data_IF_361815885417
#
_entry.id   IF_361815885417
#
_cell.length_a   1.000
_cell.length_b   1.000
_cell.length_c   1.000
_cell.angle_alpha   90.00
_cell.angle_beta   90.00
_cell.angle_gamma   90.00
#
_symmetry.space_group_name_H-M   'P 1'
#
loop_
_entity.id
_entity.type
_entity.pdbx_description
1 polymer ?
#
# COMPACT_ATOMS: atom_id res chain seq x y z
N UNK A 1 32.37 -27.27 -66.22
CA UNK A 1 32.45 -26.95 -64.43
C UNK A 1 30.75 -26.25 -64.02
N UNK A 2 30.43 -26.36 -63.79
CA UNK A 2 29.02 -25.79 -63.75
C UNK A 2 28.68 -25.30 -61.99
N UNK A 3 29.41 -24.13 -61.52
CA UNK A 3 29.03 -23.49 -60.19
C UNK A 3 27.58 -23.60 -59.59
N UNK A 4 27.04 -24.34 -58.87
CA UNK A 4 26.16 -24.05 -58.37
C UNK A 4 25.84 -23.17 -57.13
N UNK A 5 25.36 -21.22 -57.55
CA UNK A 5 25.05 -20.69 -56.55
C UNK A 5 23.71 -21.11 -55.49
N UNK A 6 24.45 -21.52 -54.48
CA UNK A 6 23.34 -21.28 -53.31
C UNK A 6 22.72 -20.00 -52.58
N UNK A 7 21.60 -19.09 -52.88
CA UNK A 7 20.79 -18.53 -51.93
C UNK A 7 20.49 -18.79 -50.82
N UNK A 8 20.81 -18.50 -49.69
CA UNK A 8 20.53 -18.96 -48.17
C UNK A 8 19.68 -17.85 -47.96
N UNK A 9 18.20 -17.70 -47.87
CA UNK A 9 17.35 -17.19 -47.50
C UNK A 9 17.22 -16.55 -46.12
N UNK A 10 17.74 -15.64 -45.72
CA UNK A 10 17.45 -15.53 -44.38
C UNK A 10 16.15 -14.34 -43.76
N UNK A 11 15.45 -15.83 -42.83
CA UNK A 11 14.15 -15.01 -42.67
C UNK A 11 14.35 -14.01 -41.34
N UNK A 12 14.20 -12.88 -41.26
CA UNK A 12 14.32 -11.95 -40.46
C UNK A 12 12.61 -12.44 -39.68
N UNK A 13 13.28 -12.49 -38.16
CA UNK A 13 12.49 -12.49 -37.15
C UNK A 13 12.18 -11.24 -36.65
N UNK A 14 10.92 -10.59 -36.73
CA UNK A 14 10.48 -9.65 -36.44
C UNK A 14 10.62 -9.84 -34.34
N UNK A 15 11.13 -8.83 -33.69
CA UNK A 15 11.05 -9.07 -32.21
C UNK A 15 10.06 -8.05 -32.25
N UNK A 16 8.83 -8.67 -31.64
CA UNK A 16 7.66 -7.71 -31.14
C UNK A 16 8.35 -6.78 -29.82
N UNK A 17 8.60 -5.70 -29.53
CA UNK A 17 8.30 -5.01 -28.27
C UNK A 17 7.48 -4.79 -27.93
N UNK A 18 7.29 -5.38 -26.44
CA UNK A 18 6.51 -5.44 -25.82
C UNK A 18 6.44 -4.25 -24.59
N UNK A 19 5.37 -3.06 -25.31
CA UNK A 19 5.71 -1.37 -24.73
C UNK A 19 5.26 -2.15 -23.29
N UNK A 20 6.25 -1.84 -22.11
CA UNK A 20 5.98 -1.52 -20.97
C UNK A 20 5.06 -0.31 -20.82
N UNK A 21 4.07 -0.48 -20.60
CA UNK A 21 2.97 0.23 -20.24
C UNK A 21 3.52 1.16 -19.06
N UNK A 22 4.04 2.04 -18.78
CA UNK A 22 4.17 3.36 -17.85
C UNK A 22 2.56 3.31 -17.16
N UNK A 23 2.51 2.98 -15.85
CA UNK A 23 1.51 3.37 -15.33
C UNK A 23 1.39 4.53 -15.28
N UNK A 24 0.65 5.16 -15.35
CA UNK A 24 0.21 6.71 -15.32
C UNK A 24 -0.26 6.84 -13.93
N UNK A 25 0.05 7.28 -13.00
CA UNK A 25 -0.47 7.75 -11.73
C UNK A 25 -1.68 8.76 -11.66
N UNK A 26 -2.50 8.29 -11.37
CA UNK A 26 -2.96 9.81 -10.83
C UNK A 26 -2.55 10.69 -9.94
N UNK A 27 -2.56 11.77 -9.83
CA UNK A 27 -1.86 12.67 -8.92
C UNK A 27 -1.94 11.93 -7.32
N UNK A 28 -0.96 11.77 -6.99
CA UNK A 28 -0.65 10.86 -6.25
C UNK A 28 -0.20 11.49 -4.80
N UNK A 29 -2.14 10.64 -4.17
CA UNK A 29 -2.38 11.72 -3.06
C UNK A 29 -1.96 10.90 -1.81
N UNK A 30 -1.13 11.77 -1.19
CA UNK A 30 -0.48 11.52 0.20
C UNK A 30 -1.99 10.56 1.09
N UNK A 31 -1.04 9.07 2.01
CA UNK A 31 -2.34 9.07 2.55
C UNK A 31 -2.10 8.52 4.12
N UNK A 32 -2.82 8.88 5.31
CA UNK A 32 -2.61 8.93 6.40
C UNK A 32 -2.99 7.40 6.74
N UNK A 33 -3.85 6.72 6.01
CA UNK A 33 -4.19 4.89 6.14
C UNK A 33 -3.28 4.19 6.48
N UNK A 34 -3.63 2.88 6.65
CA UNK A 34 -2.83 2.00 7.09
C UNK A 34 -3.12 0.90 5.97
N UNK A 35 -1.82 -0.31 5.75
CA UNK A 35 -2.21 -1.75 5.17
C UNK A 35 -2.72 -2.66 6.06
N UNK A 36 -3.74 -3.62 5.37
CA UNK A 36 -3.92 -4.50 6.35
C UNK A 36 -4.01 -5.79 5.05
N UNK A 37 -3.96 -7.15 5.68
CA UNK A 37 -3.93 -8.37 5.23
C UNK A 37 -5.21 -8.66 4.86
N UNK A 38 -5.49 -8.51 3.32
CA UNK A 38 -7.13 -9.02 3.61
C UNK A 38 -7.39 -9.52 3.50
N UNK A 39 -6.49 -10.95 3.42
CA UNK A 39 -7.43 -12.40 4.02
C UNK A 39 -6.21 -12.87 5.09
N UNK A 40 -6.35 -14.29 5.77
CA UNK A 40 -5.01 -14.90 6.05
C UNK A 40 -4.45 -15.64 5.15
N UNK A 41 -3.16 -15.57 4.84
CA UNK A 41 -2.59 -16.09 3.57
C UNK A 41 -1.29 -14.61 3.32
N UNK A 42 -0.46 -15.61 2.36
CA UNK A 42 1.03 -14.88 1.59
C UNK A 42 0.42 -13.54 1.93
N UNK A 43 1.26 -12.66 1.88
CA UNK A 43 1.66 -11.13 1.29
C UNK A 43 2.74 -10.95 0.55
N UNK A 44 2.71 -10.87 -0.57
CA UNK A 44 3.87 -10.45 -1.86
C UNK A 44 4.28 -9.45 -2.26
N UNK A 45 5.12 -8.24 -2.09
CA UNK A 45 5.40 -7.71 -2.68
C UNK A 45 6.08 -7.41 -4.11
N UNK A 46 5.66 -7.12 -5.12
CA UNK A 46 6.28 -7.08 -6.23
C UNK A 46 6.95 -5.21 -6.75
N UNK A 47 8.26 -4.99 -6.47
CA UNK A 47 9.35 -4.09 -6.87
C UNK A 47 9.16 -3.69 -8.79
N UNK A 48 8.17 -2.02 -8.86
CA UNK A 48 7.75 -1.93 -9.64
C UNK A 48 8.70 -1.19 -10.85
N UNK A 49 8.74 0.59 -9.45
CA UNK A 49 9.73 1.15 -10.76
C UNK A 49 10.31 2.16 -9.41
N UNK A 50 11.58 2.64 -10.00
CA UNK A 50 12.63 3.75 -8.85
C UNK A 50 12.32 5.11 -9.75
N UNK A 51 12.35 6.86 -9.32
CA UNK A 51 13.33 7.63 -9.60
C UNK A 51 13.75 8.66 -9.00
N UNK A 52 14.10 7.65 -7.79
CA UNK A 52 15.20 8.74 -6.82
C UNK A 52 16.79 8.39 -7.31
N UNK A 53 17.42 9.67 -6.72
CA UNK A 53 18.95 9.83 -6.47
C UNK A 53 19.86 8.95 -5.68
N UNK A 54 18.55 9.02 -4.45
CA UNK A 54 18.93 8.74 -3.24
C UNK A 54 18.66 6.72 -3.29
N UNK A 55 20.08 5.93 -2.35
CA UNK A 55 19.25 4.50 -2.20
C UNK A 55 18.99 4.50 -1.14
N UNK A 56 17.80 3.90 -0.95
CA UNK A 56 16.65 3.61 -0.17
C UNK A 56 16.66 1.64 0.17
N UNK A 57 16.93 1.44 1.41
CA UNK A 57 16.47 0.16 1.65
C UNK A 57 14.98 -0.08 2.48
N UNK A 58 13.90 -0.56 1.79
CA UNK A 58 12.83 -0.99 2.22
C UNK A 58 12.72 -2.26 3.26
N UNK A 59 11.58 -1.83 4.56
CA UNK A 59 11.92 -3.37 5.93
C UNK A 59 10.42 -2.84 6.14
N UNK A 60 9.67 -4.11 6.48
CA UNK A 60 8.53 -4.45 6.95
C UNK A 60 8.82 -4.00 8.34
N UNK A 61 7.85 -3.20 8.67
CA UNK A 61 8.19 -2.53 10.16
C UNK A 61 8.43 -3.88 11.06
N UNK A 62 9.76 -3.33 12.26
CA UNK A 62 9.90 -4.72 12.96
C UNK A 62 10.80 -5.63 12.77
N UNK A 63 11.16 -5.68 10.84
CA UNK A 63 12.28 -6.68 10.61
C UNK A 63 13.67 -5.77 10.78
N UNK A 64 14.56 -7.21 11.27
CA UNK A 64 15.65 -6.52 10.95
C UNK A 64 16.27 -6.88 9.45
N UNK A 65 15.96 -7.25 8.62
CA UNK A 65 16.60 -7.53 7.37
C UNK A 65 15.72 -6.20 6.28
N UNK A 66 16.11 -6.07 5.40
CA UNK A 66 15.54 -5.10 4.30
C UNK A 66 15.06 -6.22 3.40
N UNK A 67 13.88 -5.81 2.38
CA UNK A 67 13.32 -6.33 1.78
C UNK A 67 13.86 -6.20 0.26
N UNK A 68 14.58 -5.12 0.05
CA UNK A 68 15.28 -4.71 -1.43
C UNK A 68 15.52 -3.45 -0.88
N UNK A 69 16.58 -2.96 -2.15
CA UNK A 69 16.94 -1.79 -2.15
C UNK A 69 16.50 -0.82 -3.74
N UNK A 70 16.00 0.18 -3.43
CA UNK A 70 15.29 0.79 -5.08
C UNK A 70 16.78 0.95 -6.48
N UNK A 71 18.10 1.07 -5.83
CA UNK A 71 18.92 1.25 -6.85
C UNK A 71 19.25 0.00 -7.23
N UNK A 72 18.85 -0.76 -6.37
CA UNK A 72 19.45 -2.78 -7.11
C UNK A 72 18.57 -3.57 -7.16
N UNK A 73 17.39 -3.22 -7.12
CA UNK A 73 15.89 -4.02 -7.13
C UNK A 73 15.69 -3.36 -8.57
N UNK A 74 15.64 -5.07 -8.87
CA UNK A 74 14.89 -5.22 -10.42
C UNK A 74 13.11 -5.36 -10.57
N UNK A 75 13.16 -4.10 -11.74
CA UNK A 75 11.88 -4.20 -11.75
C UNK A 75 10.95 -5.64 -12.05
N UNK A 76 9.84 -5.45 -11.43
CA UNK A 76 9.04 -7.05 -11.26
C UNK A 76 9.16 -8.54 -10.56
N UNK A 77 10.70 -8.01 -9.70
CA UNK A 77 11.01 -8.81 -8.82
C UNK A 77 10.00 -8.93 -7.71
N UNK A 78 9.90 -10.46 -7.56
CA UNK A 78 8.52 -10.16 -6.34
C UNK A 78 9.48 -11.12 -4.59
N UNK A 79 9.19 -10.48 -3.58
CA UNK A 79 9.82 -10.77 -2.32
C UNK A 79 8.10 -11.40 -1.47
N UNK A 80 8.54 -12.11 -1.35
CA UNK A 80 7.52 -13.08 -0.11
C UNK A 80 7.90 -12.35 1.40
N UNK A 81 6.66 -11.69 1.28
CA UNK A 81 6.53 -10.75 2.73
C UNK A 81 6.44 -12.37 4.29
N UNK A 82 5.83 -13.27 3.72
CA UNK A 82 5.19 -13.78 4.84
C UNK A 82 3.96 -14.21 4.67
N UNK A 83 3.27 -15.16 5.78
CA UNK A 83 2.05 -15.14 6.11
C UNK A 83 1.47 -14.24 6.86
N UNK A 84 0.07 -13.25 6.96
CA UNK A 84 -0.12 -12.68 7.26
C UNK A 84 -1.86 -13.37 7.96
N UNK A 85 -2.07 -12.80 9.43
CA UNK A 85 -3.63 -13.35 9.53
C UNK A 85 -4.61 -12.08 8.86
N UNK A 86 -5.93 -11.93 8.38
CA UNK A 86 -6.43 -11.20 7.93
C UNK A 86 -6.76 -10.02 8.58
N UNK A 87 -6.76 -8.88 8.32
CA UNK A 87 -6.97 -8.16 9.26
C UNK A 87 -5.31 -7.22 10.18
N UNK A 88 -4.60 -8.04 9.84
CA UNK A 88 -3.22 -7.70 10.33
C UNK A 88 -2.36 -6.73 9.79
N UNK A 89 -1.61 -5.60 10.72
CA UNK A 89 -1.59 -4.80 10.25
C UNK A 89 -0.23 -4.63 9.07
N UNK A 90 0.02 -4.57 8.15
CA UNK A 90 1.25 -4.44 7.16
C UNK A 90 1.65 -2.84 6.61
N UNK A 91 3.13 -2.84 7.71
CA UNK A 91 3.92 -1.18 7.69
C UNK A 91 5.31 -1.80 7.34
N UNK A 92 5.15 -0.27 6.48
CA UNK A 92 6.87 -0.44 5.94
C UNK A 92 7.88 0.99 6.57
N UNK A 93 9.21 0.30 6.97
CA UNK A 93 10.04 1.27 7.30
C UNK A 93 11.11 1.88 5.87
N UNK A 94 10.89 2.87 5.43
CA UNK A 94 11.81 3.59 4.17
C UNK A 94 13.62 3.94 4.64
N UNK A 95 14.34 3.27 4.79
CA UNK A 95 15.31 4.00 5.24
C UNK A 95 16.23 4.46 4.09
N UNK A 96 16.36 5.88 4.19
CA UNK A 96 17.48 6.53 3.27
C UNK A 96 19.09 6.44 3.51
N UNK A 97 19.98 5.55 2.83
CA UNK A 97 21.15 5.04 3.45
C UNK A 97 22.11 6.24 3.25
N UNK A 98 22.14 7.24 2.85
CA UNK A 98 22.71 8.64 2.58
C UNK A 98 22.97 9.99 3.81
N UNK A 99 21.38 9.55 4.01
CA UNK A 99 21.17 10.62 5.28
C UNK A 99 20.90 9.74 6.30
N UNK A 100 20.76 8.83 6.14
CA UNK A 100 20.00 8.28 7.65
C UNK A 100 18.66 8.38 8.32
N UNK A 101 17.50 9.34 7.40
CA UNK A 101 16.24 9.05 8.11
C UNK A 101 15.70 7.91 7.61
N UNK A 102 14.80 7.71 8.11
CA UNK A 102 13.90 6.54 8.41
C UNK A 102 12.20 7.09 8.09
N UNK A 103 11.77 6.80 6.88
CA UNK A 103 10.08 7.58 6.96
C UNK A 103 9.49 6.22 7.16
N UNK A 104 8.40 6.02 7.82
CA UNK A 104 7.49 4.94 8.15
C UNK A 104 6.08 5.81 7.31
N UNK A 105 5.28 4.17 6.92
CA UNK A 105 4.10 4.55 6.34
C UNK A 105 3.11 4.88 7.09
N UNK A 106 1.91 5.08 6.58
CA UNK A 106 0.53 5.88 7.26
C UNK A 106 0.75 7.54 7.97
N UNK A 107 0.31 7.20 9.01
CA UNK A 107 0.28 8.38 9.95
C UNK A 107 1.19 9.77 9.56
N UNK A 108 1.41 11.36 9.33
CA UNK A 108 2.66 12.27 9.35
C UNK A 108 3.15 12.09 11.24
N UNK A 109 2.24 11.43 11.83
CA UNK A 109 2.78 11.42 13.26
C UNK A 109 4.09 10.85 13.61
N UNK A 110 4.31 9.50 12.92
CA UNK A 110 4.99 8.69 12.85
C UNK A 110 6.66 9.05 12.27
N UNK A 111 6.25 9.69 11.47
CA UNK A 111 7.56 10.73 11.23
C UNK A 111 8.14 11.80 11.70
N UNK A 112 9.46 12.18 11.88
CA UNK A 112 9.92 13.15 12.65
C UNK A 112 9.58 14.42 11.94
N UNK A 113 9.36 14.40 11.00
CA UNK A 113 9.29 15.97 9.98
C UNK A 113 7.47 15.93 10.04
N UNK A 114 6.83 15.47 10.72
CA UNK A 114 5.43 15.23 10.82
C UNK A 114 4.64 15.28 9.18
N UNK A 115 5.50 14.83 8.12
CA UNK A 115 5.32 14.38 6.92
C UNK A 115 4.62 12.80 6.59
N UNK A 116 3.55 13.46 5.54
CA UNK A 116 3.19 11.67 4.97
C UNK A 116 4.06 11.65 4.09
N UNK A 117 5.06 10.43 3.69
CA UNK A 117 5.76 10.06 2.72
C UNK A 117 5.57 8.53 2.19
N UNK A 118 4.02 8.12 2.31
CA UNK A 118 3.09 7.32 1.17
C UNK A 118 1.84 7.67 0.55
N UNK A 119 2.05 7.16 -0.57
CA UNK A 119 0.56 7.08 -1.18
C UNK A 119 -0.09 5.28 -1.51
N UNK A 120 -1.26 5.67 -1.42
CA UNK A 120 -2.36 4.21 -1.86
C UNK A 120 -2.65 4.31 -2.62
N UNK A 121 -2.72 3.30 -3.92
CA UNK A 121 -3.21 3.21 -5.24
C UNK A 121 -4.54 1.67 -4.93
N UNK A 122 -5.50 1.63 -4.65
CA UNK A 122 -5.60 0.27 -4.82
C UNK A 122 -6.55 -0.04 -5.55
N UNK A 123 -6.13 -1.27 -6.32
CA UNK A 123 -7.35 -1.87 -7.45
C UNK A 123 -8.12 -3.59 -6.82
N UNK A 124 -8.82 -3.51 -7.12
CA UNK A 124 -9.33 -4.67 -7.20
C UNK A 124 -8.19 -6.61 -6.96
N UNK A 125 -6.93 -6.25 -7.19
CA UNK A 125 -6.33 -7.40 -7.14
C UNK A 125 -4.95 -7.05 -6.21
N UNK A 126 -4.86 -5.83 -5.80
CA UNK A 126 -3.14 -5.65 -5.39
C UNK A 126 -3.08 -3.97 -5.09
N UNK A 127 -2.56 -3.28 -3.99
CA UNK A 127 -2.44 -2.15 -3.66
C UNK A 127 -0.83 -1.70 -4.46
N UNK A 128 -1.22 -0.59 -4.92
CA UNK A 128 0.40 0.17 -5.09
C UNK A 128 0.34 1.06 -4.16
N UNK A 129 2.10 1.01 -3.58
CA UNK A 129 2.78 1.82 -2.83
C UNK A 129 3.18 2.74 -3.41
N UNK A 130 3.41 3.83 -3.31
CA UNK A 130 4.38 5.13 -3.38
C UNK A 130 5.22 5.74 -2.76
N UNK A 131 6.36 5.46 -2.34
CA UNK A 131 7.08 6.58 -1.44
C UNK A 131 8.27 7.98 -1.95
N UNK A 132 7.69 8.91 -0.70
CA UNK A 132 8.64 10.30 -0.85
C UNK A 132 10.07 9.84 0.19
N UNK A 133 11.42 9.87 -0.28
CA UNK A 133 12.72 9.65 0.16
C UNK A 133 13.07 11.08 0.66
N UNK A 134 12.73 12.24 0.91
CA UNK A 134 13.46 13.58 1.06
C UNK A 134 12.57 14.04 2.37
N UNK A 135 12.90 14.54 3.48
CA UNK A 135 12.45 15.30 4.42
C UNK A 135 11.68 16.38 4.68
N UNK A 136 10.70 16.21 4.94
CA UNK A 136 9.60 17.55 4.59
C UNK A 136 8.78 17.36 3.26
N UNK A 137 8.95 16.24 2.91
CA UNK A 137 8.16 15.83 1.64
C UNK A 137 8.84 16.05 0.17
N UNK A 138 9.97 16.44 0.27
CA UNK A 138 10.36 16.58 -1.70
C UNK A 138 9.56 17.69 -2.55
N UNK A 139 9.45 17.19 -3.47
CA UNK A 139 8.75 17.32 -4.70
C UNK A 139 7.29 16.60 -5.22
N UNK A 140 6.88 15.75 -3.86
CA UNK A 140 5.79 14.90 -3.39
C UNK A 140 5.04 14.18 -4.93
N UNK A 141 6.37 13.61 -5.40
CA UNK A 141 5.85 12.71 -6.44
C UNK A 141 5.80 11.37 -6.29
N UNK A 142 5.95 11.37 -5.08
CA UNK A 142 6.35 9.84 -4.30
C UNK A 142 6.78 8.26 -4.87
N UNK A 143 7.31 8.63 -6.15
CA UNK A 143 8.25 7.90 -7.46
C UNK A 143 9.14 6.98 -6.65
N UNK A 144 10.25 7.63 -5.82
CA UNK A 144 11.33 7.41 -5.36
C UNK A 144 11.61 5.75 -5.07
N UNK A 145 10.23 5.25 -4.21
CA UNK A 145 10.04 3.82 -4.37
C UNK A 145 8.58 3.65 -4.65
N UNK A 146 8.14 2.82 -5.96
CA UNK A 146 7.06 2.20 -6.27
C UNK A 146 7.24 0.75 -5.97
N UNK A 147 6.19 0.29 -5.52
CA UNK A 147 5.89 -1.25 -5.30
C UNK A 147 4.49 -1.66 -5.16
N UNK A 148 3.97 -2.93 -5.56
CA UNK A 148 2.54 -3.59 -5.68
C UNK A 148 2.75 -4.38 -4.28
N UNK A 149 1.63 -4.54 -3.53
CA UNK A 149 1.43 -5.72 -2.81
C UNK A 149 0.10 -6.67 -3.29
N UNK A 150 0.24 -7.90 -3.01
CA UNK A 150 -1.17 -8.75 -3.20
C UNK A 150 -1.29 -9.11 -1.66
N UNK A 151 -2.90 -9.57 -1.35
CA UNK A 151 -3.23 -9.78 -0.25
C UNK A 151 -4.09 -8.35 0.48
N UNK A 152 -2.93 -7.58 0.41
CA UNK A 152 -3.80 -5.95 1.40
C UNK A 152 -4.52 -5.20 0.49
N UNK A 153 -4.97 -4.05 1.77
CA UNK A 153 -6.08 -3.46 1.10
C UNK A 153 -6.10 -2.17 1.92
N UNK A 154 -6.42 -1.25 1.79
CA UNK A 154 -5.65 0.27 2.70
C UNK A 154 -7.10 0.50 3.67
N UNK A 155 -7.07 1.19 4.47
CA UNK A 155 -7.98 1.36 5.73
C UNK A 155 -7.69 2.34 6.72
N UNK A 156 -8.64 2.99 7.24
CA UNK A 156 -8.22 3.79 8.29
C UNK A 156 -9.55 2.47 9.67
N UNK A 157 -8.97 2.28 10.40
CA UNK A 157 -9.79 1.49 11.38
C UNK A 157 -10.14 2.80 12.74
N UNK A 158 -11.37 3.55 12.06
CA UNK A 158 -12.21 3.77 12.65
C UNK A 158 -13.20 2.69 12.99
N UNK A 159 -13.03 2.71 14.37
CA UNK A 159 -13.87 1.44 15.27
C UNK A 159 -15.52 2.20 14.74
N UNK A 160 -16.22 1.19 14.17
CA UNK A 160 -17.81 1.40 13.84
C UNK A 160 -17.85 0.43 15.42
N UNK A 161 -17.67 2.07 16.50
CA UNK A 161 -18.50 1.68 17.56
C UNK A 161 -19.42 1.19 17.70
N UNK A 162 -19.92 -0.74 17.92
CA UNK A 162 -21.06 -0.60 18.19
C UNK A 162 -21.59 0.22 19.36
N UNK A 163 -23.06 0.70 18.91
CA UNK A 163 -23.22 1.34 20.03
C UNK A 163 -24.44 0.81 20.59
N UNK A 164 -23.83 -0.35 21.76
CA UNK A 164 -24.81 -1.36 22.56
C UNK A 164 -25.53 -0.50 23.18
N UNK A 165 -25.47 0.31 23.55
CA UNK A 165 -26.46 1.72 24.17
C UNK A 165 -27.46 2.00 23.98
N UNK A 166 -27.59 3.33 23.01
CA UNK A 166 -28.90 4.10 22.33
C UNK A 166 -30.06 3.36 22.15
N UNK A 167 -30.18 2.27 21.36
CA UNK A 167 -31.29 1.75 21.23
C UNK A 167 -32.00 1.10 22.62
N UNK A 168 -31.08 0.63 23.39
CA UNK A 168 -31.85 -0.08 24.74
C UNK A 168 -32.32 0.90 25.91
N UNK A 169 -31.41 2.12 25.77
CA UNK A 169 -31.88 3.26 26.64
C UNK A 169 -32.97 3.93 25.81
N UNK A 170 -33.21 4.21 24.79
CA UNK A 170 -33.94 4.90 24.16
C UNK A 170 -35.38 3.86 24.00
N UNK A 171 -35.44 2.70 24.34
CA UNK A 171 -36.72 1.64 24.72
C UNK A 171 -36.66 1.99 26.01
N UNK A 172 -36.05 1.91 26.56
CA UNK A 172 -36.68 1.62 28.23
C UNK A 172 -36.82 3.16 28.40
N UNK A 173 -35.97 4.03 27.78
CA UNK A 173 -36.83 5.27 28.23
C UNK A 173 -38.38 5.36 27.67
N UNK A 174 -38.54 5.10 26.38
CA UNK A 174 -39.96 5.06 26.48
C UNK A 174 -41.00 4.07 26.85
N UNK A 175 -40.46 2.74 27.31
CA UNK A 175 -41.04 2.38 28.02
C UNK A 175 -41.75 2.79 29.26
N UNK A 176 -40.70 3.42 29.87
CA UNK A 176 -40.75 4.22 31.37
C UNK A 176 -41.72 5.40 31.40
N UNK A 177 -41.73 6.43 30.10
CA UNK A 177 -42.83 7.02 29.50
C UNK A 177 -43.86 6.54 29.53
N UNK A 178 -44.51 5.20 28.84
CA UNK A 178 -45.24 4.58 28.40
C UNK A 178 -46.71 4.12 29.76
N UNK A 179 -45.67 3.27 30.36
CA UNK A 179 -45.56 2.94 31.88
C UNK A 179 -46.37 4.31 33.07
N UNK A 180 -45.55 5.56 32.95
CA UNK A 180 -45.90 6.50 33.43
C UNK A 180 -47.56 7.45 33.28
N UNK A 181 -47.29 7.21 31.78
CA UNK A 181 -48.93 7.65 31.04
C UNK A 181 -49.84 7.05 31.51
N UNK A 182 -49.77 5.45 31.43
CA UNK A 182 -51.00 4.80 31.65
C UNK A 182 -51.54 4.95 33.17
N UNK A 183 -50.59 5.10 33.96
CA UNK A 183 -50.91 5.18 35.35
C UNK A 183 -52.27 6.66 35.68
N UNK A 184 -51.96 7.29 34.72
CA UNK A 184 -52.56 8.85 35.05
C UNK A 184 -54.08 8.41 34.51
N UNK A 185 -54.32 7.72 33.75
CA UNK A 185 -55.56 7.50 33.13
C UNK A 185 -56.32 6.32 33.73
N UNK A 186 -56.23 5.68 34.74
CA UNK A 186 -56.98 4.72 36.04
C UNK A 186 -56.85 5.31 37.24
N UNK A 187 -56.80 6.57 37.44
CA UNK A 187 -56.95 7.08 38.67
C UNK A 187 -57.93 8.64 38.16
#
# INVERSE_FOLDING_TARGET
MKVLNILAAVASMAISTVATSAYATSEAKASADNLYASTTGEVVLTFLSKSADYATDLFLTGSATSILNNQTAVAGTQYSLGTFEQGQLISFDMLVNDTGFRFHSGSAANNIDQFIHVTYEESARRVIVGFEDLYGGGDQDYNDLVFSLTNASVGNLVSSVPEPGNYAMLLAGLGLVGVAARRRTQG
#
